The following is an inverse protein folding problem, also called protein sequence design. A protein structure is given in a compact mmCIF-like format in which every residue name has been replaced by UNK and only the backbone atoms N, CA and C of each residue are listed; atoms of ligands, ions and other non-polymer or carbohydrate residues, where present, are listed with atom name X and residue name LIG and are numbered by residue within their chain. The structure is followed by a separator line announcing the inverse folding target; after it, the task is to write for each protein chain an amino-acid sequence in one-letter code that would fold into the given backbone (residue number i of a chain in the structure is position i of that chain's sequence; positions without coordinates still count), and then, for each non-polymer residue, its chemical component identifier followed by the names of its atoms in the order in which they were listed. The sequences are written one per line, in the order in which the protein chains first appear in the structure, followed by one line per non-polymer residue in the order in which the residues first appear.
data_IF_676318495863
#
_entry.id   IF_676318495863
#
_cell.length_a   1.000
_cell.length_b   1.000
_cell.length_c   1.000
_cell.angle_alpha   90.00
_cell.angle_beta   90.00
_cell.angle_gamma   90.00
#
_symmetry.space_group_name_H-M   'P 1'
#
loop_
_entity.id
_entity.type
_entity.pdbx_description
1 polymer ?
#
# COMPACT_ATOMS: atom_id res chain seq x y z
N UNK A 1 3.65 1.08 11.00
CA UNK A 1 4.91 1.63 11.12
C UNK A 1 4.83 2.51 9.77
N UNK A 2 5.16 4.09 10.05
CA UNK A 2 4.84 5.16 8.82
C UNK A 2 5.90 5.95 8.75
N UNK A 3 6.27 5.43 6.86
CA UNK A 3 7.71 6.88 7.01
C UNK A 3 7.77 7.93 5.62
N UNK A 4 7.66 8.78 5.50
CA UNK A 4 8.22 9.26 4.33
C UNK A 4 8.95 10.35 4.45
N UNK A 5 9.61 10.54 2.99
CA UNK A 5 10.99 11.15 2.76
C UNK A 5 10.86 12.20 2.12
N UNK A 6 11.53 13.10 1.17
CA UNK A 6 11.60 13.85 0.44
C UNK A 6 12.55 12.64 -0.63
N UNK A 7 11.66 12.57 -1.97
CA UNK A 7 12.37 11.99 -2.72
C UNK A 7 13.60 12.66 -3.36
N UNK A 8 15.09 12.31 -3.33
CA UNK A 8 16.07 12.80 -3.82
C UNK A 8 16.52 11.31 -4.93
N UNK A 9 15.92 11.78 -6.05
CA UNK A 9 16.35 11.20 -7.18
C UNK A 9 17.12 9.28 -6.67
N UNK A 10 16.26 8.73 -6.73
CA UNK A 10 16.47 7.05 -5.89
C UNK A 10 17.61 6.32 -6.95
N UNK A 11 18.64 6.97 -6.07
CA UNK A 11 19.60 5.67 -6.36
C UNK A 11 19.39 4.49 -5.33
N UNK A 12 19.36 3.50 -6.08
CA UNK A 12 19.50 2.06 -4.87
C UNK A 12 20.52 2.27 -3.87
N UNK A 13 19.92 2.29 -2.55
CA UNK A 13 21.10 1.94 -1.60
C UNK A 13 21.85 1.20 -1.75
N UNK A 14 21.97 0.57 -2.09
CA UNK A 14 22.88 -0.78 -2.55
C UNK A 14 22.94 -0.76 -4.54
N UNK A 15 24.36 -0.60 -4.90
CA UNK A 15 24.87 -1.15 -6.00
C UNK A 15 23.84 -2.60 -6.45
N UNK A 16 23.60 -2.67 -7.50
CA UNK A 16 23.30 -3.92 -8.11
C UNK A 16 22.07 -4.62 -7.12
N UNK A 17 21.13 -4.21 -6.15
CA UNK A 17 19.78 -4.36 -5.56
C UNK A 17 18.65 -4.01 -6.45
N UNK A 18 18.92 -3.57 -7.35
CA UNK A 18 18.39 -4.25 -8.92
C UNK A 18 18.11 -5.01 -9.66
N UNK A 19 19.49 -6.44 -9.76
CA UNK A 19 19.81 -6.99 -10.11
C UNK A 19 18.55 -8.55 -9.31
N UNK A 20 17.74 -8.14 -10.03
CA UNK A 20 16.53 -9.76 -9.67
C UNK A 20 17.32 -11.07 -9.82
N UNK A 21 17.35 -11.24 -8.77
CA UNK A 21 17.94 -13.11 -8.49
C UNK A 21 16.45 -13.54 -8.24
N UNK A 22 15.90 -14.31 -9.30
CA UNK A 22 14.71 -15.30 -9.41
C UNK A 22 14.47 -15.75 -8.41
N UNK A 23 15.11 -16.45 -7.22
CA UNK A 23 14.99 -16.56 -6.40
C UNK A 23 14.12 -15.93 -5.21
N UNK A 24 14.55 -14.87 -5.08
CA UNK A 24 14.19 -14.12 -4.47
C UNK A 24 12.49 -13.88 -4.55
N UNK A 25 11.95 -13.27 -5.86
CA UNK A 25 10.97 -13.47 -5.89
C UNK A 25 10.11 -14.43 -5.96
N UNK A 26 10.73 -15.39 -6.57
CA UNK A 26 10.13 -16.94 -5.81
C UNK A 26 9.29 -17.07 -4.21
N UNK A 27 10.58 -16.84 -3.55
CA UNK A 27 10.18 -16.90 -1.91
C UNK A 27 9.54 -15.53 -1.62
N UNK A 28 9.66 -14.44 -2.46
CA UNK A 28 8.53 -13.72 -2.09
C UNK A 28 6.95 -13.78 -2.40
N UNK A 29 6.51 -14.70 -3.68
CA UNK A 29 5.52 -15.44 -4.00
C UNK A 29 5.02 -16.04 -2.91
N UNK A 30 5.98 -17.28 -2.62
CA UNK A 30 5.42 -17.76 -1.76
C UNK A 30 5.05 -17.21 -0.24
N UNK A 31 5.07 -16.21 0.58
CA UNK A 31 4.96 -15.51 1.80
C UNK A 31 3.70 -14.34 1.66
N UNK A 32 3.90 -14.20 0.12
CA UNK A 32 3.45 -13.24 -0.25
C UNK A 32 2.21 -12.75 -1.74
N UNK A 33 1.31 -11.94 -1.83
CA UNK A 33 1.12 -11.18 -2.68
C UNK A 33 1.28 -10.07 -3.04
N UNK A 34 2.09 -9.91 -3.98
CA UNK A 34 2.54 -8.55 -4.49
C UNK A 34 2.21 -7.71 -5.73
N UNK A 35 1.58 -6.73 -5.50
CA UNK A 35 0.62 -5.82 -6.58
C UNK A 35 0.92 -4.16 -6.65
N UNK A 36 1.11 -3.91 -7.81
CA UNK A 36 1.26 -2.45 -8.28
C UNK A 36 0.21 -1.75 -8.32
N UNK A 37 0.28 -0.58 -8.13
CA UNK A 37 -1.10 0.18 -7.96
C UNK A 37 -0.55 1.64 -8.52
N UNK A 38 -1.57 2.68 -8.94
CA UNK A 38 -1.30 3.56 -9.67
C UNK A 38 -1.97 4.51 -8.63
N UNK A 39 -1.77 6.59 -8.55
CA UNK A 39 -2.90 7.03 -8.62
C UNK A 39 -2.41 8.31 -9.34
N UNK A 40 -3.43 9.29 -9.55
CA UNK A 40 -3.52 9.99 -10.15
C UNK A 40 -3.64 11.43 -9.76
N UNK A 41 -3.39 12.52 -9.33
CA UNK A 41 -3.38 13.42 -9.04
C UNK A 41 -4.56 14.16 -9.58
N UNK A 42 -4.57 14.70 -10.99
CA UNK A 42 -5.88 15.03 -11.80
C UNK A 42 -6.83 14.69 -11.73
N UNK A 43 -7.29 13.40 -11.22
CA UNK A 43 -8.43 12.43 -11.46
C UNK A 43 -8.86 12.20 -9.83
N UNK A 44 -7.54 12.13 -8.74
CA UNK A 44 -8.29 11.68 -7.80
C UNK A 44 -8.37 9.66 -7.65
N UNK A 45 -8.20 9.39 -9.08
CA UNK A 45 -8.44 8.04 -8.85
C UNK A 45 -6.71 7.23 -8.64
N UNK A 46 -7.11 6.29 -7.50
CA UNK A 46 -6.48 5.39 -7.63
C UNK A 46 -6.81 3.76 -8.27
N UNK A 47 -5.76 3.42 -8.87
CA UNK A 47 -5.80 2.06 -9.91
C UNK A 47 -5.13 1.06 -9.22
N UNK A 48 -5.92 -0.28 -8.32
CA UNK A 48 -5.06 -1.25 -8.05
C UNK A 48 -5.13 -2.00 -8.96
N UNK A 49 -4.59 -3.09 -8.73
CA UNK A 49 -4.64 -4.48 -9.54
C UNK A 49 -5.78 -5.59 -9.02
N UNK A 50 -5.99 -6.74 -9.31
CA UNK A 50 -7.40 -7.24 -9.29
C UNK A 50 -7.16 -8.01 -7.91
N UNK A 51 -5.99 -8.39 -7.36
CA UNK A 51 -5.67 -9.09 -6.16
C UNK A 51 -5.65 -7.66 -4.68
N UNK A 52 -5.47 -6.30 -5.36
CA UNK A 52 -5.31 -5.51 -4.67
C UNK A 52 -6.75 -4.93 -4.13
N UNK A 53 -7.56 -4.88 -5.18
CA UNK A 53 -9.11 -4.56 -5.09
C UNK A 53 -9.81 -5.38 -4.28
N UNK A 54 -9.72 -7.19 -4.48
CA UNK A 54 -10.36 -7.75 -3.81
C UNK A 54 -10.09 -8.05 -2.28
N UNK A 55 -8.35 -8.24 -2.07
CA UNK A 55 -8.35 -7.95 -0.42
C UNK A 55 -8.67 -6.96 0.05
N UNK A 56 -8.76 -5.62 -0.76
CA UNK A 56 -9.47 -4.24 -0.14
C UNK A 56 -11.08 -4.67 0.12
N UNK A 57 -11.52 -6.08 -0.37
CA UNK A 57 -13.15 -5.63 -0.43
C UNK A 57 -13.59 -4.58 -1.45
N UNK A 58 -12.92 -3.64 -2.58
CA UNK A 58 -13.35 -2.44 -3.10
C UNK A 58 -14.22 -3.92 -4.54
N UNK A 59 -14.95 -3.23 -4.60
CA UNK A 59 -16.35 -3.63 -5.94
C UNK A 59 -15.35 -3.35 -7.49
N UNK A 60 -14.57 -2.49 -7.51
CA UNK A 60 -14.00 -2.09 -8.88
C UNK A 60 -12.87 -1.97 -8.54
N UNK A 61 -11.29 -2.17 -9.33
CA UNK A 61 -10.02 -1.55 -9.20
C UNK A 61 -9.53 -0.18 -9.05
N UNK A 62 -11.05 0.45 -9.51
CA UNK A 62 -10.29 1.99 -9.69
C UNK A 62 -11.12 2.29 -8.21
N UNK A 63 -10.40 3.69 -7.25
CA UNK A 63 -11.48 3.60 -6.43
C UNK A 63 -10.53 5.06 -5.75
N UNK A 64 -11.24 5.81 -5.18
CA UNK A 64 -10.54 7.51 -4.29
C UNK A 64 -10.05 7.06 -3.36
N UNK A 65 -9.39 7.62 -2.91
CA UNK A 65 -8.23 7.21 -1.83
C UNK A 65 -9.06 7.34 -0.58
N UNK A 66 -10.20 8.18 -0.25
CA UNK A 66 -11.08 7.73 1.14
C UNK A 66 -12.00 6.43 0.95
N UNK A 67 -11.84 6.09 -0.03
CA UNK A 67 -12.29 4.36 0.11
C UNK A 67 -11.77 3.25 0.27
N UNK A 68 -10.39 3.50 -0.20
CA UNK A 68 -9.08 2.55 0.31
C UNK A 68 -8.89 2.70 1.94
N UNK A 69 -8.46 4.03 2.45
CA UNK A 69 -8.46 4.40 3.52
C UNK A 69 -9.56 3.86 4.68
N UNK A 70 -10.64 3.52 4.21
CA UNK A 70 -11.66 3.00 5.10
C UNK A 70 -11.61 1.56 4.96
N UNK A 71 -10.76 0.78 4.26
CA UNK A 71 -10.61 -0.31 4.25
C UNK A 71 -9.54 -0.48 5.52
N UNK A 72 -8.68 0.01 6.49
CA UNK A 72 -7.79 0.06 6.88
C UNK A 72 -8.61 -0.11 8.49
N UNK A 73 -7.43 -0.14 9.63
CA UNK A 73 -7.66 -0.52 10.84
C UNK A 73 -8.12 0.81 11.04
N UNK A 74 -9.23 1.58 11.74
CA UNK A 74 -9.37 2.68 12.27
C UNK A 74 -8.28 3.35 13.27
N UNK A 75 -7.26 3.35 13.73
CA UNK A 75 -6.09 3.60 14.36
C UNK A 75 -5.09 4.29 13.34
N UNK A 76 -4.84 3.48 12.62
CA UNK A 76 -3.83 3.77 11.42
C UNK A 76 -4.75 4.80 10.53
N UNK A 77 -6.02 4.42 10.20
CA UNK A 77 -6.60 5.52 8.93
C UNK A 77 -5.92 7.10 9.02
N UNK A 78 -5.89 8.12 9.78
CA UNK A 78 -5.52 9.18 9.80
C UNK A 78 -4.14 9.04 9.66
N UNK A 79 -2.94 8.49 10.40
CA UNK A 79 -1.33 8.51 9.35
C UNK A 79 -1.32 7.54 8.30
N UNK A 80 -2.24 7.13 7.29
CA UNK A 80 -2.55 6.73 6.25
C UNK A 80 -2.52 7.82 5.46
N UNK A 81 -3.44 8.41 5.81
CA UNK A 81 -3.95 9.71 5.28
C UNK A 81 -3.46 10.77 5.01
N UNK A 82 -2.53 10.90 6.32
CA UNK A 82 -1.57 12.28 6.28
C UNK A 82 -0.81 12.11 5.30
N UNK A 83 -0.44 10.37 5.13
CA UNK A 83 0.98 10.26 4.07
C UNK A 83 0.53 10.38 2.76
N UNK A 84 -0.26 10.02 2.71
CA UNK A 84 -0.85 10.16 0.90
C UNK A 84 -0.92 11.77 0.92
N UNK A 85 -1.25 12.84 1.63
CA UNK A 85 -1.49 14.09 1.81
C UNK A 85 -0.23 14.56 1.10
N UNK A 86 0.73 14.21 2.23
CA UNK A 86 2.24 14.49 2.06
C UNK A 86 2.56 14.53 1.12
N UNK A 87 2.52 13.22 0.47
CA UNK A 87 3.15 12.25 -1.38
C UNK A 87 2.34 13.23 -2.26
N UNK A 88 1.19 13.59 -2.25
CA UNK A 88 0.39 14.81 -3.62
C UNK A 88 1.33 15.59 -3.34
N UNK A 89 1.51 16.10 -2.34
CA UNK A 89 2.10 18.04 -2.46
C UNK A 89 3.79 17.58 -2.67
N UNK A 90 4.59 16.92 -2.15
CA UNK A 90 6.01 16.90 -2.45
C UNK A 90 6.22 15.86 -3.06
N UNK A 91 7.45 15.46 -4.36
CA UNK A 91 8.34 14.61 -4.07
C UNK A 91 8.79 13.22 -3.48
N UNK A 92 8.07 12.50 -2.79
CA UNK A 92 8.34 11.78 -1.68
C UNK A 92 8.41 10.54 -2.16
N UNK A 93 9.39 9.87 -1.00
CA UNK A 93 9.35 8.09 -1.17
C UNK A 93 8.61 7.95 0.41
N UNK A 94 7.93 6.86 0.49
CA UNK A 94 6.86 6.65 1.14
C UNK A 94 7.28 4.96 1.52
N UNK A 95 6.72 4.82 2.71
CA UNK A 95 6.16 3.10 2.97
C UNK A 95 4.87 3.40 4.38
N UNK A 96 4.31 1.91 4.34
CA UNK A 96 3.21 1.80 5.79
C UNK A 96 3.26 0.25 6.15
N UNK A 97 2.72 0.17 7.09
CA UNK A 97 2.50 -1.00 7.34
C UNK A 97 0.69 -0.95 8.59
N UNK A 98 0.24 -1.81 7.73
CA UNK A 98 -1.39 -1.55 8.40
C UNK A 98 -2.34 -2.99 8.17
N UNK A 99 -3.35 -3.10 8.72
CA UNK A 99 -4.43 -4.17 8.64
C UNK A 99 -5.60 -3.81 7.90
N UNK A 100 -6.03 -4.76 6.67
CA UNK A 100 -7.14 -4.19 6.31
C UNK A 100 -8.41 -5.03 7.03
N UNK A 101 -9.47 -4.23 7.68
CA UNK A 101 -10.81 -5.22 8.57
C UNK A 101 -11.17 -5.71 7.14
N UNK A 102 -11.46 -6.80 6.89
CA UNK A 102 -12.58 -7.41 5.75
C UNK A 102 -13.75 -7.54 6.54
N UNK A 103 -14.69 -7.89 5.87
CA UNK A 103 -16.27 -7.50 5.82
C UNK A 103 -16.55 -8.96 7.03
N UNK A 104 -15.76 -10.32 6.41
CA UNK A 104 -16.16 -11.66 7.05
C UNK A 104 -14.61 -11.64 8.62
N UNK A 105 -14.75 -10.69 9.25
CA UNK A 105 -14.35 -10.17 10.38
C UNK A 105 -13.01 -10.80 10.44
N UNK A 106 -11.95 -10.97 9.41
CA UNK A 106 -10.68 -11.47 9.57
C UNK A 106 -9.95 -9.97 9.14
N UNK A 107 -8.67 -10.39 9.29
CA UNK A 107 -7.98 -9.02 9.47
C UNK A 107 -6.34 -9.70 8.39
N UNK A 108 -6.14 -8.48 7.10
CA UNK A 108 -4.94 -8.44 6.69
C UNK A 108 -4.43 -7.59 6.82
N UNK A 109 -2.94 -8.13 6.96
CA UNK A 109 -1.35 -7.20 6.98
C UNK A 109 -1.13 -6.87 5.82
N UNK A 110 -1.24 -5.92 5.69
CA UNK A 110 -0.72 -5.22 4.22
C UNK A 110 1.00 -4.31 4.76
N UNK A 111 1.64 -3.92 3.92
CA UNK A 111 2.86 -3.39 3.77
C UNK A 111 2.65 -2.44 2.11
N UNK A 112 3.21 -1.16 1.88
CA UNK A 112 2.85 -0.21 1.36
C UNK A 112 4.22 0.22 1.20
N UNK A 113 4.80 0.50 -0.16
CA UNK A 113 5.97 1.44 -0.45
C UNK A 113 5.55 1.83 -1.80
N UNK A 114 5.75 3.52 -1.45
CA UNK A 114 5.64 4.14 -3.07
C UNK A 114 6.67 5.27 -3.26
N UNK A 115 6.17 5.82 -4.35
CA UNK A 115 6.97 6.96 -4.49
C UNK A 115 5.65 7.97 -5.57
N UNK A 116 6.06 9.20 -4.90
CA UNK A 116 5.62 10.32 -5.60
C UNK A 116 6.25 11.15 -7.10
N UNK A 117 5.39 11.65 -7.92
CA UNK A 117 6.21 12.90 -8.99
C UNK A 117 5.60 13.73 -8.16
N UNK A 118 5.55 14.61 -6.96
CA UNK A 118 5.24 15.61 -6.81
C UNK A 118 4.94 16.85 -8.24
N UNK A 119 4.22 17.89 -7.54
CA UNK A 119 3.81 19.08 -8.73
C UNK A 119 4.59 20.10 -9.58
N UNK A 120 6.49 19.30 -9.66
CA UNK A 120 7.28 20.33 -10.40
C UNK A 120 7.24 20.99 -11.60
N UNK A 121 6.45 20.05 -12.21
CA UNK A 121 5.87 20.62 -13.51
C UNK A 121 3.91 20.54 -13.56
N UNK A 122 3.61 21.55 -13.90
CA UNK A 122 2.56 21.98 -14.70
C UNK A 122 1.42 20.64 -14.49
N UNK A 123 0.69 20.44 -13.49
CA UNK A 123 -0.72 19.69 -12.92
C UNK A 123 -0.87 18.26 -13.57
N UNK A 124 0.45 17.42 -13.64
CA UNK A 124 0.53 16.24 -13.30
C UNK A 124 0.94 15.51 -12.83
N UNK A 125 0.69 15.45 -11.77
CA UNK A 125 1.08 14.90 -10.86
C UNK A 125 0.58 13.48 -10.21
N UNK A 126 1.60 12.44 -10.14
CA UNK A 126 1.20 10.62 -9.89
C UNK A 126 1.92 10.33 -8.58
N UNK A 127 1.36 9.10 -8.40
CA UNK A 127 2.13 8.39 -7.69
C UNK A 127 1.69 7.01 -7.28
N UNK A 128 2.60 6.01 -7.61
CA UNK A 128 2.58 4.89 -7.55
C UNK A 128 3.81 3.65 -6.65
N UNK A 129 3.47 2.88 -6.51
CA UNK A 129 3.89 1.87 -5.31
C UNK A 129 3.06 0.22 -5.70
N UNK A 130 3.95 -0.78 -4.63
CA UNK A 130 3.64 -1.59 -4.34
C UNK A 130 2.77 -2.03 -3.01
N UNK A 131 1.63 -2.87 -3.47
CA UNK A 131 1.43 -3.44 -1.85
C UNK A 131 1.42 -4.90 -1.81
N UNK A 132 2.05 -5.17 -0.36
CA UNK A 132 2.44 -6.93 -0.11
C UNK A 132 1.95 -6.69 0.80
N UNK A 133 0.94 -7.87 0.32
CA UNK A 133 -0.19 -9.07 1.34
C UNK A 133 0.42 -10.30 1.99
N UNK A 134 1.02 -10.42 3.08
CA UNK A 134 1.37 -11.87 3.63
C UNK A 134 0.30 -12.63 3.19
N UNK A 135 0.75 -13.90 3.35
CA UNK A 135 -0.33 -15.21 3.07
C UNK A 135 -0.47 -15.94 4.73
N UNK A 136 -1.33 -14.84 5.37
CA UNK A 136 -1.78 -15.54 6.62
C UNK A 136 -2.75 -14.10 7.16
N UNK A 137 -4.04 -14.83 8.03
CA UNK A 137 -5.07 -13.54 8.15
C UNK A 137 -4.66 -13.71 9.76
N UNK A 138 -4.92 -12.80 10.22
CA UNK A 138 -5.26 -12.64 11.79
C UNK A 138 -6.72 -12.33 12.17
N UNK A 139 -6.70 -13.65 13.21
CA UNK A 139 -8.67 -13.82 13.51
C UNK A 139 -8.79 -12.45 14.14
N UNK A 140 -10.10 -12.20 13.99
CA UNK A 140 -10.67 -10.96 15.06
C UNK A 140 -10.50 -11.58 16.19
N UNK A 141 -10.84 -10.48 17.32
CA UNK A 141 -10.65 -10.57 18.73
C UNK A 141 -11.95 -11.31 19.21
N UNK A 142 -12.94 -11.66 18.40
CA UNK A 142 -13.69 -12.19 19.35
C UNK A 142 -13.69 -13.94 19.36
N UNK A 143 -12.69 -14.26 18.44
CA UNK A 143 -12.29 -16.00 18.64
C UNK A 143 -11.45 -16.47 19.45
N UNK A 144 -11.04 -15.44 20.36
CA UNK A 144 -9.53 -15.74 21.26
C UNK A 144 -10.64 -16.99 22.11
N UNK A 145 -12.30 -16.79 22.54
CA UNK A 145 -12.77 -17.54 23.86
C UNK A 145 -13.37 -18.66 23.64
N UNK A 146 -12.65 -19.93 22.82
CA UNK A 146 -12.85 -21.32 22.76
C UNK A 146 -11.12 -21.89 22.70
N UNK A 147 -10.46 -21.70 23.62
CA UNK A 147 -9.75 -22.83 24.12
C UNK A 147 -9.38 -23.13 25.45
N UNK A 148 -10.73 -24.37 25.70
CA UNK A 148 -10.62 -25.01 27.79
C UNK A 148 -10.49 -26.76 26.61
#
# INVERSE_FOLDING_TARGET
MFKIAKANTATPLMPGSLNDNNRNREMLAQFSVSEAWAGDFSTGVIRLGEWSSMLHGLSAPECGLLNLIRCYDTKDRSHVLELFEQAATRCSSFCFSTTIMMPNGFRQPLFCMGESNGLEKKYSGSMAGVFIFPRFKLEGANQITSWR
#
